data_IF_507585204139
#
_entry.id   IF_507585204139
#
_cell.length_a   1.000
_cell.length_b   1.000
_cell.length_c   1.000
_cell.angle_alpha   90.00
_cell.angle_beta   90.00
_cell.angle_gamma   90.00
#
_symmetry.space_group_name_H-M   'P 1'
#
loop_
_entity.id
_entity.type
_entity.pdbx_description
1 polymer ?
#
# COMPACT_ATOMS: atom_id res chain seq x y z
N UNK A 1 -0.92 -7.52 -0.38
CA UNK A 1 -1.25 -6.78 1.09
C UNK A 1 -1.77 -8.04 1.71
N UNK A 2 -1.94 -8.30 3.18
CA UNK A 2 -2.05 -8.88 3.54
C UNK A 2 -3.71 -9.65 3.72
N UNK A 3 -4.45 -8.62 3.50
CA UNK A 3 -6.12 -8.64 3.54
C UNK A 3 -5.82 -8.95 1.68
N UNK A 4 -5.42 -8.74 1.11
CA UNK A 4 -5.21 -9.37 -0.49
C UNK A 4 -5.11 -11.01 -0.50
N UNK A 5 -4.14 -11.60 0.10
CA UNK A 5 -3.41 -12.67 0.36
C UNK A 5 -4.73 -13.43 1.15
N UNK A 6 -5.20 -13.12 2.28
CA UNK A 6 -5.87 -13.82 2.87
C UNK A 6 -7.45 -13.70 2.48
N UNK A 7 -7.98 -13.30 1.65
CA UNK A 7 -9.11 -13.09 1.26
C UNK A 7 -8.99 -13.90 -0.55
N UNK A 8 -8.29 -14.16 -1.09
CA UNK A 8 -7.59 -15.14 -2.10
C UNK A 8 -7.37 -16.93 -1.28
N UNK A 9 -6.75 -16.52 -0.32
CA UNK A 9 -6.72 -17.93 0.40
C UNK A 9 -8.27 -18.71 0.89
N UNK A 10 -8.56 -17.79 1.76
CA UNK A 10 -10.14 -17.70 2.18
C UNK A 10 -10.64 -18.95 0.87
N UNK A 11 -10.87 -17.76 -0.33
CA UNK A 11 -11.79 -18.31 -1.29
C UNK A 11 -11.26 -19.98 -1.73
N UNK A 12 -9.67 -20.00 -2.01
CA UNK A 12 -9.26 -20.97 -2.24
C UNK A 12 -9.72 -21.87 -1.52
N UNK A 13 -9.66 -22.23 -0.25
CA UNK A 13 -10.11 -23.33 0.87
C UNK A 13 -11.51 -23.62 0.52
N UNK A 14 -12.27 -22.64 0.55
CA UNK A 14 -14.15 -22.68 0.06
C UNK A 14 -14.14 -23.39 -0.84
N UNK A 15 -13.05 -23.39 -1.67
CA UNK A 15 -12.94 -24.46 -3.25
C UNK A 15 -12.48 -25.46 -2.97
N UNK A 16 -11.67 -26.09 -1.77
CA UNK A 16 -11.01 -27.57 -1.46
C UNK A 16 -9.77 -27.16 -2.04
N UNK A 17 -9.05 -26.34 -2.16
CA UNK A 17 -8.02 -26.13 -2.94
C UNK A 17 -6.67 -25.37 -1.51
N UNK A 18 -5.68 -25.80 -1.72
CA UNK A 18 -4.77 -24.88 -0.89
C UNK A 18 -4.13 -23.40 -1.04
N UNK A 19 -4.29 -23.02 0.03
CA UNK A 19 -4.05 -21.38 0.23
C UNK A 19 -2.44 -20.99 -0.28
N UNK A 20 -2.46 -20.45 -1.14
CA UNK A 20 -1.19 -20.45 -1.71
C UNK A 20 -0.45 -18.69 -2.28
N UNK A 21 -1.13 -18.30 -1.66
CA UNK A 21 -1.26 -17.10 -1.94
C UNK A 21 -0.60 -15.96 -1.12
N UNK A 22 0.71 -14.81 -1.93
CA UNK A 22 1.72 -14.31 -0.53
C UNK A 22 1.59 -12.69 -0.51
N UNK A 23 1.45 -12.52 0.53
CA UNK A 23 1.50 -10.83 0.48
C UNK A 23 2.74 -10.72 0.32
N UNK A 24 3.21 -9.57 -0.21
CA UNK A 24 4.71 -8.91 -0.01
C UNK A 24 4.31 -7.75 1.20
N UNK A 25 5.75 -7.39 1.49
CA UNK A 25 6.24 -6.81 2.55
C UNK A 25 6.91 -5.42 2.71
N UNK A 26 5.99 -4.23 1.89
CA UNK A 26 6.60 -2.74 1.44
C UNK A 26 5.85 -1.88 2.36
N UNK A 27 6.32 -0.70 2.61
CA UNK A 27 5.90 0.10 3.59
C UNK A 27 5.94 1.44 2.78
N UNK A 28 4.88 2.05 2.76
CA UNK A 28 5.12 3.76 2.37
C UNK A 28 4.09 4.40 3.94
N UNK A 29 4.95 5.39 4.25
CA UNK A 29 4.56 6.65 5.48
C UNK A 29 4.76 7.82 4.92
N UNK A 30 3.87 8.68 5.38
CA UNK A 30 3.82 9.92 4.94
C UNK A 30 3.65 10.63 6.45
N UNK A 31 4.73 11.13 6.67
CA UNK A 31 5.07 12.18 8.27
C UNK A 31 4.46 13.57 8.13
N UNK A 32 3.48 14.05 8.38
CA UNK A 32 2.90 14.95 8.45
C UNK A 32 3.50 16.47 9.99
N UNK A 33 3.67 17.56 9.86
CA UNK A 33 4.87 18.63 10.26
C UNK A 33 3.59 19.87 10.22
N UNK A 34 2.65 19.84 9.64
CA UNK A 34 1.84 20.94 9.28
C UNK A 34 2.02 21.75 7.97
N UNK A 35 3.23 22.83 7.41
CA UNK A 35 3.76 23.00 6.21
C UNK A 35 4.43 22.69 5.77
N UNK A 36 5.28 21.12 6.54
CA UNK A 36 6.06 20.66 4.94
C UNK A 36 5.80 19.21 6.04
N UNK A 37 6.02 18.00 5.24
CA UNK A 37 6.55 17.13 5.48
C UNK A 37 7.59 15.78 5.20
N UNK A 38 7.34 14.63 5.60
CA UNK A 38 8.29 13.58 5.10
C UNK A 38 7.89 12.55 4.56
N UNK A 39 8.04 12.05 3.33
CA UNK A 39 7.83 10.74 2.66
C UNK A 39 8.84 9.73 3.21
N UNK A 40 8.38 8.44 3.31
CA UNK A 40 9.58 7.31 3.51
C UNK A 40 8.96 6.25 2.78
N UNK A 41 9.40 5.59 2.01
CA UNK A 41 9.31 4.18 1.34
C UNK A 41 10.59 3.01 1.53
N UNK A 42 9.93 2.09 1.95
CA UNK A 42 10.73 0.97 2.49
C UNK A 42 10.26 -0.22 1.93
N UNK A 43 11.37 -0.78 0.83
CA UNK A 43 10.83 -2.31 -0.36
C UNK A 43 11.98 -3.37 0.34
N UNK A 44 11.66 -4.49 1.17
CA UNK A 44 10.92 -4.67 1.77
C UNK A 44 11.20 -4.13 3.21
N UNK A 45 9.72 -4.06 3.75
CA UNK A 45 9.54 -3.86 5.17
C UNK A 45 10.93 -4.08 6.28
N UNK A 46 10.70 -5.15 6.24
CA UNK A 46 12.09 -6.02 7.13
C UNK A 46 13.69 -6.18 6.22
N UNK A 47 14.74 -5.92 7.20
CA UNK A 47 15.61 -5.62 6.39
C UNK A 47 16.16 -7.18 6.06
N UNK A 48 16.92 -6.92 5.17
CA UNK A 48 17.93 -6.00 4.34
C UNK A 48 16.52 -5.45 3.15
N UNK A 49 16.84 -3.99 3.09
CA UNK A 49 15.88 -3.79 2.20
C UNK A 49 16.23 -3.41 0.68
N UNK A 50 15.73 -3.34 -0.59
CA UNK A 50 15.84 -3.08 -1.66
C UNK A 50 16.00 -1.57 -1.81
N UNK A 51 15.20 -0.98 -0.83
CA UNK A 51 14.61 0.42 -1.73
C UNK A 51 14.87 0.98 -0.14
N UNK A 52 15.46 1.96 0.63
CA UNK A 52 15.21 2.82 1.57
C UNK A 52 15.00 4.37 0.97
N UNK A 53 14.19 4.52 1.04
CA UNK A 53 13.67 6.37 0.30
C UNK A 53 13.19 7.14 1.47
N UNK A 54 13.94 8.39 1.69
CA UNK A 54 13.25 9.16 2.66
C UNK A 54 13.28 10.46 1.86
N UNK A 55 12.31 11.35 1.92
CA UNK A 55 12.27 12.86 1.29
C UNK A 55 11.56 13.55 2.16
N UNK A 56 12.11 14.55 2.17
CA UNK A 56 11.34 15.84 2.94
C UNK A 56 11.00 16.59 2.20
N UNK A 57 9.89 17.56 2.40
CA UNK A 57 8.53 18.46 0.97
C UNK A 57 8.05 19.26 1.80
N UNK A 58 7.20 20.13 1.35
CA UNK A 58 5.74 20.44 1.37
C UNK A 58 4.51 19.86 0.66
N UNK A 59 4.85 19.32 -0.33
CA UNK A 59 4.31 17.94 -0.98
C UNK A 59 3.75 17.41 -0.17
N UNK A 60 4.59 16.49 0.63
CA UNK A 60 4.14 15.73 1.86
C UNK A 60 2.68 16.13 2.63
N UNK A 61 2.81 17.19 2.77
CA UNK A 61 1.29 17.54 3.05
C UNK A 61 -0.06 17.84 2.77
N UNK A 62 -0.04 17.89 1.68
CA UNK A 62 -0.58 18.02 0.64
C UNK A 62 -0.71 16.34 -0.12
N UNK A 63 0.07 15.64 -0.25
CA UNK A 63 -0.06 14.38 -0.61
C UNK A 63 -0.80 13.38 1.06
N UNK A 64 -0.55 13.91 1.99
CA UNK A 64 -1.27 13.01 2.76
C UNK A 64 -2.65 13.49 3.25
N UNK A 65 -3.30 15.26 2.93
CA UNK A 65 -4.53 15.47 2.68
C UNK A 65 -5.27 14.83 1.62
N UNK A 66 -4.19 14.57 0.60
CA UNK A 66 -5.11 13.72 -0.30
C UNK A 66 -5.29 12.57 -0.22
N UNK A 67 -4.64 11.72 0.22
CA UNK A 67 -4.23 10.53 0.61
C UNK A 67 -5.47 9.81 1.87
N UNK A 68 -5.50 10.70 2.61
CA UNK A 68 -7.05 10.97 3.55
C UNK A 68 -8.49 11.14 2.94
N UNK A 69 -8.48 11.97 2.21
CA UNK A 69 -9.68 11.98 1.69
C UNK A 69 -10.11 10.74 0.70
N UNK A 70 -9.28 10.65 -0.47
CA UNK A 70 -8.90 9.46 -0.74
C UNK A 70 -9.96 8.36 -0.33
N UNK A 71 -9.17 7.59 0.83
CA UNK A 71 -8.94 6.63 1.47
C UNK A 71 -10.36 6.71 1.96
N UNK A 72 -10.93 7.36 2.59
CA UNK A 72 -12.32 8.02 3.33
C UNK A 72 -13.71 7.57 2.33
N UNK A 73 -13.11 8.71 1.53
CA UNK A 73 -13.88 7.83 0.12
C UNK A 73 -13.99 6.74 -0.54
N UNK A 74 -12.98 6.03 -0.58
CA UNK A 74 -12.96 4.78 -0.73
C UNK A 74 -13.59 3.49 0.45
N UNK A 75 -13.53 4.00 1.49
CA UNK A 75 -14.25 3.26 2.25
C UNK A 75 -15.74 3.20 1.94
N UNK A 76 -16.35 4.81 2.11
CA UNK A 76 -17.30 5.23 2.06
C UNK A 76 -18.62 4.32 1.00
N UNK A 77 -17.40 4.21 -0.41
CA UNK A 77 -17.80 3.36 -1.95
C UNK A 77 -18.04 2.20 -1.58
N UNK A 78 -16.94 1.32 -0.47
CA UNK A 78 -16.69 -0.63 -0.95
C UNK A 78 -16.00 -0.31 -1.52
N UNK A 79 -15.27 0.25 -2.04
CA UNK A 79 -14.13 -0.22 -3.78
C UNK A 79 -13.00 -0.51 -2.98
N UNK A 80 -12.35 -1.89 -2.97
CA UNK A 80 -11.31 -1.75 -1.96
C UNK A 80 -10.27 -1.46 -3.17
N UNK A 81 -10.27 -1.59 -4.05
CA UNK A 81 -8.97 -2.07 -5.02
C UNK A 81 -9.18 -1.62 -6.50
N UNK A 82 -9.35 0.24 -6.22
CA UNK A 82 -9.31 0.70 -7.64
C UNK A 82 -8.30 0.27 -8.81
N UNK A 83 -8.48 0.26 -9.82
CA UNK A 83 -7.71 0.24 -10.81
C UNK A 83 -6.36 1.04 -11.11
N UNK A 84 -6.85 2.21 -10.74
CA UNK A 84 -5.69 3.35 -10.77
C UNK A 84 -4.73 2.84 -9.41
N UNK A 85 -5.29 2.37 -8.64
CA UNK A 85 -4.11 2.11 -7.45
C UNK A 85 -3.31 1.43 -7.67
N UNK A 86 -3.72 0.50 -8.26
CA UNK A 86 -3.05 -0.85 -8.55
C UNK A 86 -1.88 -0.44 -9.67
N UNK A 87 -2.16 0.06 -10.29
CA UNK A 87 -1.45 0.56 -11.45
C UNK A 87 -0.87 1.72 -11.04
N UNK A 88 -0.42 2.60 -10.04
CA UNK A 88 0.33 3.57 -9.57
C UNK A 88 1.06 3.03 -8.62
N UNK A 89 0.53 1.57 -7.98
CA UNK A 89 1.75 1.36 -6.83
C UNK A 89 2.43 0.54 -7.62
N UNK A 90 2.37 -0.22 -8.96
CA UNK A 90 3.13 -1.16 -9.58
C UNK A 90 4.03 -0.62 -10.58
N UNK A 91 4.11 0.71 -10.99
CA UNK A 91 4.76 1.42 -11.27
C UNK A 91 5.83 1.66 -10.32
N UNK A 92 5.40 2.19 -9.03
CA UNK A 92 6.46 2.32 -7.94
C UNK A 92 6.56 0.65 -7.58
N UNK A 93 6.69 0.07 -7.95
CA UNK A 93 7.38 -1.37 -7.79
C UNK A 93 7.11 -2.16 -6.70
N UNK A 94 5.74 -1.83 -6.35
CA UNK A 94 4.84 -2.19 -5.21
C UNK A 94 3.72 -3.36 -5.53
N UNK A 95 3.67 -4.20 -5.79
CA UNK A 95 3.01 -5.13 -5.79
C UNK A 95 2.61 -5.69 -4.54
N UNK A 96 1.24 -6.42 -4.65
CA UNK A 96 0.22 -6.86 -3.40
C UNK A 96 0.81 -8.27 -2.98
N UNK A 97 0.70 -9.09 -4.23
CA UNK A 97 0.70 -10.47 -3.96
C UNK A 97 2.74 -10.42 -4.32
N UNK A 98 3.37 -11.30 -4.04
CA UNK A 98 4.23 -11.80 -4.86
C UNK A 98 4.15 -12.91 -6.09
#
# INVERSE_FOLDING_TARGET
SMVAATVKNIRSCIAGEQPVAEATWNAICLADMGDTGMAFVALPQIPPRNVTWAKKGKWVHLAKIGFEKYFMRKVRKGDTDPVHEKFILKMMGIEKLK
#
